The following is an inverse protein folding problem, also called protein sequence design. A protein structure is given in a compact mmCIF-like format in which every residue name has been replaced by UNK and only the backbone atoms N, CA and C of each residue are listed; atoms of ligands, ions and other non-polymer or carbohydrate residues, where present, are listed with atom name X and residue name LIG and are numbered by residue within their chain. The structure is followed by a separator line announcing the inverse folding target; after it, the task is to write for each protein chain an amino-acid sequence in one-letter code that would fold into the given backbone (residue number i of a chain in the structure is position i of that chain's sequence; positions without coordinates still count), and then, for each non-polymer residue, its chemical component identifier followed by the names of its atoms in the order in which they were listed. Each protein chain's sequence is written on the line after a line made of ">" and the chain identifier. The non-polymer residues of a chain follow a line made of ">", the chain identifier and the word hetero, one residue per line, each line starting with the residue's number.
data_IF_889911848508
#
_entry.id   IF_889911848508
#
_cell.length_a   1.000
_cell.length_b   1.000
_cell.length_c   1.000
_cell.angle_alpha   90.00
_cell.angle_beta   90.00
_cell.angle_gamma   90.00
#
_symmetry.space_group_name_H-M   'P 1'
#
loop_
_entity.id
_entity.type
_entity.pdbx_description
1 polymer ?
#
# COMPACT_ATOMS: atom_id res chain seq x y z
N UNK A 1 0.80 19.42 -22.68
CA UNK A 1 0.32 18.24 -22.32
C UNK A 1 0.24 16.77 -22.58
N UNK A 2 1.37 16.39 -22.71
CA UNK A 2 0.97 14.81 -23.50
C UNK A 2 -0.09 14.10 -22.47
N UNK A 3 -1.24 13.59 -23.13
CA UNK A 3 -2.17 12.67 -21.99
C UNK A 3 -1.39 11.32 -21.82
N UNK A 4 -1.18 11.05 -20.56
CA UNK A 4 -0.62 9.31 -20.62
C UNK A 4 -1.64 8.20 -21.59
N UNK A 5 -1.39 7.66 -22.00
CA UNK A 5 -1.67 6.53 -22.77
C UNK A 5 -2.75 5.67 -21.67
N UNK A 6 -3.14 5.47 -22.20
CA UNK A 6 -4.27 4.42 -21.77
C UNK A 6 -4.29 2.76 -22.00
N UNK A 7 -4.23 1.94 -21.29
CA UNK A 7 -3.80 0.39 -21.81
C UNK A 7 -4.79 0.10 -22.42
N UNK A 8 -6.35 0.28 -21.55
CA UNK A 8 -7.95 -0.04 -22.31
C UNK A 8 -8.77 0.75 -22.14
N UNK A 9 -8.78 2.18 -22.67
CA UNK A 9 -9.36 2.79 -22.84
C UNK A 9 -10.77 3.27 -22.52
N UNK A 10 -11.33 2.38 -22.89
CA UNK A 10 -13.06 1.91 -22.99
C UNK A 10 -13.27 1.42 -21.79
N UNK A 11 -12.39 0.48 -20.57
CA UNK A 11 -12.47 0.29 -19.27
C UNK A 11 -12.14 1.52 -18.76
N UNK A 12 -11.19 1.74 -18.60
CA UNK A 12 -10.62 2.86 -17.60
C UNK A 12 -11.55 3.86 -17.87
N UNK A 13 -11.89 4.68 -19.10
CA UNK A 13 -13.25 5.43 -18.89
C UNK A 13 -14.22 5.24 -18.26
N UNK A 14 -14.95 4.28 -17.99
CA UNK A 14 -16.22 3.75 -17.29
C UNK A 14 -16.21 4.21 -16.07
N UNK A 15 -16.96 5.32 -16.10
CA UNK A 15 -17.44 5.84 -14.74
C UNK A 15 -19.22 5.31 -14.52
N UNK A 16 -19.63 6.13 -13.44
CA UNK A 16 -21.18 6.57 -12.82
C UNK A 16 -22.10 5.13 -13.03
N UNK A 17 -23.27 4.93 -14.11
CA UNK A 17 -24.13 4.15 -13.87
C UNK A 17 -23.60 3.17 -14.79
N UNK A 18 -23.18 3.34 -16.12
CA UNK A 18 -22.25 2.35 -16.79
C UNK A 18 -21.21 1.52 -15.97
N UNK A 19 -20.14 2.09 -15.25
CA UNK A 19 -19.57 1.39 -14.24
C UNK A 19 -20.17 0.46 -13.11
N UNK A 20 -21.34 1.06 -12.54
CA UNK A 20 -22.25 0.37 -11.46
C UNK A 20 -22.93 -0.86 -12.05
N UNK A 21 -23.10 -0.33 -13.55
CA UNK A 21 -24.01 -2.11 -14.12
C UNK A 21 -23.29 -3.43 -14.61
N UNK A 22 -21.92 -2.74 -14.91
CA UNK A 22 -20.51 -3.60 -14.99
C UNK A 22 -20.17 -4.52 -13.94
N UNK A 23 -20.06 -3.52 -12.89
CA UNK A 23 -19.52 -4.36 -11.35
C UNK A 23 -20.61 -5.20 -10.94
N UNK A 24 -21.49 -4.52 -11.19
CA UNK A 24 -23.23 -5.70 -10.66
C UNK A 24 -23.12 -6.86 -11.05
N UNK A 25 -23.31 -6.92 -12.52
CA UNK A 25 -23.44 -8.25 -13.56
C UNK A 25 -22.01 -8.98 -12.55
N UNK A 26 -20.74 -8.49 -12.45
CA UNK A 26 -19.38 -9.30 -12.37
C UNK A 26 -19.53 -10.03 -10.60
N UNK A 27 -20.39 -8.98 -9.84
CA UNK A 27 -20.95 -9.02 -8.40
C UNK A 27 -21.74 -10.29 -7.93
N UNK A 28 -22.66 -10.22 -9.16
CA UNK A 28 -23.47 -11.44 -9.07
C UNK A 28 -23.19 -12.83 -9.50
N UNK A 29 -22.60 -12.66 -10.44
CA UNK A 29 -21.74 -13.93 -10.71
C UNK A 29 -20.86 -14.42 -9.66
N UNK A 30 -19.94 -13.55 -8.60
CA UNK A 30 -18.77 -13.68 -8.07
C UNK A 30 -19.16 -14.13 -6.65
N UNK A 31 -20.80 -13.55 -6.36
CA UNK A 31 -21.33 -14.45 -5.08
C UNK A 31 -21.91 -15.37 -5.14
N UNK A 32 -22.41 -15.78 -6.43
CA UNK A 32 -22.92 -17.20 -6.56
C UNK A 32 -21.63 -18.03 -7.05
N UNK A 33 -20.56 -17.88 -7.16
CA UNK A 33 -19.06 -18.68 -7.19
C UNK A 33 -18.79 -18.93 -5.91
N UNK A 34 -18.92 -17.76 -5.00
CA UNK A 34 -18.42 -17.97 -3.60
C UNK A 34 -19.07 -19.04 -2.88
N UNK A 35 -20.48 -18.72 -2.82
CA UNK A 35 -21.65 -19.66 -2.19
C UNK A 35 -21.70 -20.95 -3.05
N UNK A 36 -21.25 -21.55 -4.26
CA UNK A 36 -21.14 -22.41 -4.59
C UNK A 36 -19.79 -23.65 -4.51
N UNK A 37 -18.97 -22.61 -4.48
CA UNK A 37 -17.54 -23.08 -4.50
C UNK A 37 -16.51 -23.41 -2.86
N UNK A 38 -16.85 -22.66 -2.23
CA UNK A 38 -16.68 -22.25 -0.68
C UNK A 38 -17.26 -22.59 0.31
N UNK A 39 -17.30 -24.23 1.02
CA UNK A 39 -18.17 -23.69 2.39
C UNK A 39 -17.79 -23.08 3.41
N UNK A 40 -17.00 -22.12 3.56
CA UNK A 40 -16.77 -20.84 4.59
C UNK A 40 -18.02 -19.81 3.66
N UNK A 41 -17.76 -19.13 2.65
CA UNK A 41 -18.69 -17.83 2.39
C UNK A 41 -20.14 -18.80 2.13
N UNK A 42 -20.24 -20.08 2.25
CA UNK A 42 -21.53 -20.69 2.32
C UNK A 42 -22.37 -20.61 3.76
N UNK A 43 -21.25 -21.34 4.86
CA UNK A 43 -22.01 -20.85 6.03
C UNK A 43 -21.78 -19.70 6.44
N UNK A 44 -21.31 -18.67 6.07
CA UNK A 44 -21.28 -17.50 6.37
C UNK A 44 -22.34 -16.61 6.50
N UNK A 45 -22.71 -17.21 4.86
CA UNK A 45 -24.18 -16.17 3.83
C UNK A 45 -25.57 -16.70 4.64
N UNK A 46 -25.45 -17.94 4.62
CA UNK A 46 -26.67 -18.66 5.36
C UNK A 46 -27.06 -17.94 6.88
N UNK A 47 -25.86 -18.24 7.78
CA UNK A 47 -25.77 -17.47 8.80
C UNK A 47 -26.30 -16.04 8.81
N UNK A 48 -26.10 -15.39 7.72
CA UNK A 48 -26.14 -13.87 7.57
C UNK A 48 -27.56 -13.61 6.72
N UNK A 49 -28.48 -15.14 6.97
CA UNK A 49 -29.43 -14.53 6.00
C UNK A 49 -29.46 -13.90 4.79
N UNK A 50 -28.45 -14.64 3.66
CA UNK A 50 -28.39 -13.43 2.40
C UNK A 50 -28.61 -14.84 1.79
N UNK A 51 -28.86 -14.72 0.31
CA UNK A 51 -29.08 -15.73 -0.72
C UNK A 51 -28.92 -15.39 -1.97
N UNK A 52 -27.32 -15.62 -2.55
CA UNK A 52 -27.22 -15.11 -3.61
C UNK A 52 -27.76 -15.82 -5.03
N UNK A 53 -28.69 -16.74 -4.71
CA UNK A 53 -29.66 -16.83 -6.06
C UNK A 53 -30.84 -16.19 -5.76
N UNK A 54 -30.81 -15.38 -4.99
CA UNK A 54 -31.90 -14.45 -5.36
C UNK A 54 -31.38 -13.33 -4.95
N UNK A 55 -30.25 -12.38 -5.02
CA UNK A 55 -29.35 -11.71 -5.55
C UNK A 55 -30.46 -10.66 -6.09
N UNK A 56 -31.03 -9.22 -5.96
CA UNK A 56 -31.50 -8.00 -6.74
C UNK A 56 -30.69 -6.91 -6.86
N UNK A 57 -30.20 -6.63 -6.74
CA UNK A 57 -28.81 -5.33 -6.83
C UNK A 57 -28.38 -4.91 -5.59
N UNK A 58 -28.05 -3.67 -5.36
CA UNK A 58 -27.03 -3.00 -4.68
C UNK A 58 -27.35 -2.91 -3.04
N UNK A 59 -29.08 -2.75 -2.49
CA UNK A 59 -29.79 -2.94 -1.32
C UNK A 59 -29.13 -4.33 -0.85
N UNK A 60 -29.46 -5.35 -1.81
CA UNK A 60 -29.36 -6.23 -1.41
C UNK A 60 -27.67 -6.86 -0.84
N UNK A 61 -26.71 -6.25 -1.25
CA UNK A 61 -25.63 -6.25 -1.15
C UNK A 61 -24.78 -5.45 0.34
N UNK A 62 -25.57 -4.63 0.57
CA UNK A 62 -25.24 -3.95 2.04
C UNK A 62 -25.54 -4.99 2.80
N UNK A 63 -26.46 -5.95 3.14
CA UNK A 63 -26.66 -7.14 3.79
C UNK A 63 -25.31 -8.25 3.81
N UNK A 64 -24.67 -7.96 3.16
CA UNK A 64 -23.33 -8.99 2.82
C UNK A 64 -22.69 -8.98 4.06
N UNK A 65 -21.98 -9.55 5.06
CA UNK A 65 -21.47 -9.88 6.17
C UNK A 65 -19.70 -9.45 5.02
N UNK A 66 -19.37 -8.82 6.24
CA UNK A 66 -17.61 -8.21 5.76
C UNK A 66 -16.45 -9.32 6.48
N UNK A 67 -15.80 -9.67 5.47
CA UNK A 67 -14.55 -10.77 6.21
C UNK A 67 -13.43 -9.65 6.52
N UNK A 68 -12.53 -10.60 7.30
CA UNK A 68 -11.44 -9.57 7.41
C UNK A 68 -10.26 -10.39 7.75
N UNK A 69 -9.09 -9.95 8.19
CA UNK A 69 -8.13 -10.54 8.28
C UNK A 69 -7.80 -11.53 8.96
N UNK A 70 -8.78 -11.36 10.01
CA UNK A 70 -8.49 -12.43 11.66
C UNK A 70 -9.33 -13.96 11.40
N UNK A 71 -10.57 -13.37 10.00
CA UNK A 71 -11.64 -14.28 9.47
C UNK A 71 -10.60 -15.64 8.66
N UNK A 72 -9.37 -14.46 7.49
CA UNK A 72 -8.86 -14.91 6.96
C UNK A 72 -8.00 -16.21 7.06
N UNK A 73 -7.10 -15.68 8.50
CA UNK A 73 -6.53 -16.54 9.21
C UNK A 73 -6.82 -17.66 10.22
N UNK A 74 -8.25 -17.59 10.36
CA UNK A 74 -8.65 -18.75 10.92
C UNK A 74 -8.61 -19.79 9.63
N UNK A 75 -9.53 -19.08 8.61
CA UNK A 75 -9.69 -19.76 7.48
C UNK A 75 -8.63 -20.76 6.83
N UNK A 76 -7.55 -20.04 6.78
CA UNK A 76 -6.96 -20.76 6.58
C UNK A 76 -5.72 -21.82 7.65
N UNK A 77 -6.30 -21.65 8.62
CA UNK A 77 -5.74 -22.53 9.82
C UNK A 77 -6.78 -23.89 9.54
N UNK A 78 -7.93 -23.69 10.31
CA UNK A 78 -8.91 -24.46 9.13
C UNK A 78 -8.70 -25.26 8.22
N UNK A 79 -8.57 -24.91 7.21
CA UNK A 79 -8.27 -25.86 5.93
C UNK A 79 -7.13 -26.98 5.83
N UNK A 80 -5.82 -26.23 6.70
CA UNK A 80 -4.88 -26.95 6.95
C UNK A 80 -5.31 -28.14 7.16
N UNK A 81 -5.97 -28.15 8.47
CA UNK A 81 -6.91 -29.44 9.34
C UNK A 81 -7.84 -30.19 8.82
N UNK A 82 -8.31 -29.59 7.80
CA UNK A 82 -9.53 -30.42 7.35
C UNK A 82 -9.61 -31.00 6.23
N UNK A 83 -8.36 -29.77 5.32
CA UNK A 83 -8.53 -30.41 3.33
C UNK A 83 -7.16 -30.34 3.20
N UNK A 84 -6.55 -30.24 4.26
CA UNK A 84 -4.76 -30.42 3.74
C UNK A 84 -3.62 -29.57 3.24
N UNK A 85 -4.72 -28.46 2.98
CA UNK A 85 -3.80 -26.96 2.05
C UNK A 85 -4.06 -25.79 2.54
N UNK A 86 -2.96 -25.06 2.75
CA UNK A 86 -3.25 -23.01 3.74
C UNK A 86 -3.76 -22.50 2.88
N UNK A 87 -4.72 -22.36 2.09
CA UNK A 87 -5.86 -21.89 1.19
C UNK A 87 -6.74 -20.84 1.43
N UNK A 88 -7.13 -21.84 2.56
CA UNK A 88 -8.49 -21.29 3.45
C UNK A 88 -9.62 -22.08 2.82
N UNK A 89 -10.78 -21.95 4.08
CA UNK A 89 -11.57 -22.99 3.59
C UNK A 89 -12.47 -21.40 2.49
N UNK A 90 -12.24 -20.35 2.54
CA UNK A 90 -12.73 -19.20 1.47
C UNK A 90 -12.16 -19.71 -0.05
N UNK A 91 -11.28 -20.66 -0.17
CA UNK A 91 -10.87 -21.03 -1.74
C UNK A 91 -11.87 -21.48 -2.62
N UNK A 92 -11.82 -21.41 -3.87
CA UNK A 92 -12.99 -21.26 -5.06
C UNK A 92 -12.63 -21.82 -5.83
N UNK A 93 -11.52 -22.17 -5.77
CA UNK A 93 -10.65 -23.22 -7.33
C UNK A 93 -10.35 -24.37 -6.90
N UNK A 94 -10.14 -25.40 -7.62
CA UNK A 94 -9.10 -26.63 -7.68
C UNK A 94 -7.63 -26.13 -6.50
N UNK A 95 -7.23 -26.71 -5.98
CA UNK A 95 -6.10 -25.92 -5.72
C UNK A 95 -4.49 -26.74 -6.32
N UNK A 96 -5.15 -27.32 -7.27
CA UNK A 96 -4.26 -28.20 -8.28
C UNK A 96 -4.26 -27.41 -9.54
N UNK A 97 -5.27 -26.14 -9.70
CA UNK A 97 -4.89 -25.12 -10.21
C UNK A 97 -4.01 -24.31 -9.98
N UNK A 98 -4.08 -23.76 -8.61
CA UNK A 98 -2.72 -22.87 -7.91
C UNK A 98 -1.61 -22.83 -8.54
N UNK A 99 -1.11 -22.26 -9.32
CA UNK A 99 0.20 -21.81 -9.96
C UNK A 99 1.65 -20.86 -9.65
N UNK A 100 0.71 -20.13 -8.87
CA UNK A 100 1.62 -18.86 -7.96
C UNK A 100 0.99 -18.77 -6.42
N UNK A 101 2.04 -19.04 -5.51
CA UNK A 101 1.68 -18.79 -3.93
C UNK A 101 2.60 -17.34 -3.79
N UNK A 102 1.84 -16.40 -2.91
CA UNK A 102 2.28 -15.35 -2.58
C UNK A 102 2.08 -15.82 -1.05
N UNK A 103 2.81 -14.49 -0.10
CA UNK A 103 2.06 -14.26 1.43
C UNK A 103 2.04 -13.17 2.04
N UNK A 104 1.59 -12.98 3.03
CA UNK A 104 1.79 -11.64 3.79
C UNK A 104 2.78 -11.30 4.39
N UNK A 105 2.85 -10.66 4.82
CA UNK A 105 4.37 -10.19 5.68
C UNK A 105 3.82 -11.04 7.78
N UNK A 106 2.73 -11.38 7.63
CA UNK A 106 2.26 -11.47 9.32
C UNK A 106 3.19 -10.64 10.32
N UNK A 107 2.35 -9.55 10.40
CA UNK A 107 3.09 -9.18 11.81
C UNK A 107 2.53 -9.07 13.24
N UNK A 108 1.77 -10.32 12.97
CA UNK A 108 1.10 -10.77 13.93
C UNK A 108 1.57 -12.47 14.44
N UNK A 109 2.58 -13.11 13.45
CA UNK A 109 3.21 -14.70 13.61
C UNK A 109 3.22 -15.01 12.33
N UNK A 110 2.11 -16.09 11.69
CA UNK A 110 2.12 -16.96 10.93
C UNK A 110 1.77 -15.91 9.52
N UNK A 111 2.14 -16.17 8.33
CA UNK A 111 1.77 -15.65 7.17
C UNK A 111 0.74 -16.24 6.57
N UNK A 112 -0.47 -15.18 6.48
CA UNK A 112 -1.25 -15.52 5.27
C UNK A 112 -1.13 -15.94 3.68
N UNK A 113 -1.58 -16.88 3.13
CA UNK A 113 -1.01 -17.27 1.74
C UNK A 113 -2.27 -16.54 0.59
N UNK A 114 -1.61 -16.72 -0.07
CA UNK A 114 -2.58 -15.84 -1.62
C UNK A 114 -2.09 -16.79 -2.76
N UNK A 115 -3.24 -17.58 -3.40
CA UNK A 115 -3.23 -18.24 -3.98
C UNK A 115 -3.53 -17.02 -5.42
N UNK A 116 -3.20 -18.04 -6.68
CA UNK A 116 -3.45 -17.28 -8.30
C UNK A 116 -3.71 -18.53 -9.08
N UNK A 117 -4.59 -18.25 -9.22
CA UNK A 117 -4.70 -19.21 -10.63
C UNK A 117 -4.47 -18.98 -11.75
N UNK A 118 -4.00 -19.09 -13.26
CA UNK A 118 -3.60 -18.54 -14.32
C UNK A 118 -4.39 -17.08 -14.55
N UNK A 119 -5.74 -17.12 -14.59
CA UNK A 119 -6.32 -16.25 -15.10
C UNK A 119 -6.27 -15.26 -13.76
N UNK A 120 -6.53 -15.81 -12.20
CA UNK A 120 -5.91 -14.43 -11.44
C UNK A 120 -4.65 -13.74 -11.80
N UNK A 121 -3.87 -14.37 -12.13
CA UNK A 121 -2.10 -13.66 -12.72
C UNK A 121 -2.29 -13.04 -14.37
N UNK A 122 -3.44 -13.40 -14.79
CA UNK A 122 -3.69 -12.28 -16.12
C UNK A 122 -4.64 -11.20 -15.45
N UNK A 123 -5.51 -11.22 -14.74
CA UNK A 123 -6.03 -9.87 -14.00
C UNK A 123 -4.63 -9.20 -13.25
N UNK A 124 -4.21 -9.99 -12.51
CA UNK A 124 -3.22 -8.57 -11.92
C UNK A 124 -1.96 -8.00 -13.11
N UNK A 125 -1.74 -9.16 -14.14
CA UNK A 125 -1.21 -8.44 -15.54
C UNK A 125 -1.75 -7.31 -16.16
N UNK A 126 -2.91 -7.44 -16.09
CA UNK A 126 -3.50 -6.13 -16.95
C UNK A 126 -3.58 -4.99 -16.12
N UNK A 127 -3.43 -5.10 -14.56
CA UNK A 127 -3.21 -4.00 -13.84
C UNK A 127 -2.11 -3.52 -13.97
N UNK A 128 -0.99 -4.41 -13.95
CA UNK A 128 0.45 -3.87 -14.31
C UNK A 128 0.52 -3.20 -15.37
N UNK A 129 0.16 -3.34 -16.35
CA UNK A 129 -0.09 -3.06 -18.13
C UNK A 129 -0.53 -1.89 -17.82
N UNK A 130 -2.03 -1.01 -17.10
CA UNK A 130 -2.57 -0.16 -17.03
C UNK A 130 -1.54 0.85 -15.76
N UNK A 131 -0.99 0.42 -15.04
CA UNK A 131 0.21 1.49 -14.47
C UNK A 131 0.98 1.34 -15.11
N UNK A 132 2.23 0.90 -16.09
CA UNK A 132 2.73 0.91 -16.81
C UNK A 132 2.70 1.99 -17.96
N UNK A 133 1.80 2.08 -18.83
CA UNK A 133 0.51 3.37 -19.45
C UNK A 133 0.47 4.33 -19.01
N UNK A 134 0.18 4.28 -17.53
CA UNK A 134 -0.19 5.75 -16.83
C UNK A 134 1.29 6.52 -16.48
N UNK A 135 2.42 5.89 -16.49
CA UNK A 135 3.63 5.96 -15.91
C UNK A 135 4.55 6.09 -17.23
N UNK A 136 3.49 6.33 -18.46
CA UNK A 136 4.23 6.58 -19.78
C UNK A 136 5.06 5.80 -20.11
N UNK A 137 5.61 4.36 -19.77
CA UNK A 137 6.13 3.74 -20.51
C UNK A 137 5.42 2.65 -21.61
N UNK A 138 6.65 2.30 -22.14
CA UNK A 138 6.16 1.39 -23.51
C UNK A 138 7.16 0.04 -23.40
N UNK A 139 6.54 -0.73 -24.39
CA UNK A 139 7.05 -1.79 -24.40
C UNK A 139 8.86 -1.85 -25.14
N UNK A 140 9.74 -2.43 -24.05
CA UNK A 140 11.03 -2.35 -24.82
C UNK A 140 12.02 -1.38 -23.23
N UNK A 141 11.22 -0.46 -22.66
CA UNK A 141 11.77 -0.15 -21.92
C UNK A 141 12.57 -0.79 -20.46
N UNK A 142 13.83 -0.07 -19.81
CA UNK A 142 14.20 -0.68 -19.24
C UNK A 142 13.69 -0.72 -17.38
N UNK A 143 13.40 -1.69 -16.55
CA UNK A 143 13.00 -1.75 -15.44
C UNK A 143 14.05 -2.35 -14.58
N UNK A 144 14.66 -1.60 -13.61
CA UNK A 144 15.78 -2.20 -12.28
C UNK A 144 14.30 -2.39 -11.31
N UNK A 145 14.37 -3.85 -11.39
CA UNK A 145 13.22 -4.24 -10.03
C UNK A 145 14.58 -4.31 -8.99
N UNK A 146 14.28 -2.99 -7.79
CA UNK A 146 14.60 -3.70 -6.60
C UNK A 146 14.12 -3.63 -5.10
N UNK A 147 13.13 -4.41 -5.71
CA UNK A 147 11.99 -5.20 -4.53
C UNK A 147 12.30 -5.96 -4.07
N UNK A 148 12.12 -6.97 -3.07
CA UNK A 148 12.32 -8.12 -2.00
C UNK A 148 11.65 -9.35 -3.46
N UNK A 149 12.42 -10.17 -3.98
CA UNK A 149 12.16 -11.07 -4.55
C UNK A 149 11.55 -12.72 -3.55
N UNK A 150 11.05 -12.61 -3.30
CA UNK A 150 10.25 -13.54 -2.94
C UNK A 150 8.75 -14.07 -2.68
N UNK A 151 8.24 -14.58 -1.68
CA UNK A 151 6.78 -14.40 -1.87
C UNK A 151 5.89 -13.67 -1.33
N UNK A 152 6.48 -12.57 -0.77
CA UNK A 152 5.95 -11.16 -1.09
C UNK A 152 5.09 -10.92 -2.20
N UNK A 153 3.41 -10.48 -2.06
CA UNK A 153 2.84 -10.10 -3.12
C UNK A 153 3.19 -9.25 -4.22
N UNK A 154 4.48 -8.35 -4.33
CA UNK A 154 4.52 -7.60 -5.24
C UNK A 154 6.00 -7.90 -5.89
N UNK A 155 7.03 -8.80 -5.29
CA UNK A 155 8.07 -9.10 -6.04
C UNK A 155 7.64 -10.28 -7.39
N UNK A 156 7.89 -10.91 -7.11
CA UNK A 156 7.84 -12.22 -8.49
C UNK A 156 6.65 -11.43 -9.36
N UNK A 157 5.53 -11.51 -9.03
CA UNK A 157 4.47 -11.43 -9.32
C UNK A 157 4.76 -9.82 -10.36
N UNK A 158 5.56 -9.03 -9.77
CA UNK A 158 5.31 -7.47 -10.77
C UNK A 158 6.60 -7.77 -11.82
N UNK A 159 7.31 -8.53 -11.95
CA UNK A 159 8.53 -8.70 -12.40
C UNK A 159 7.74 -10.42 -13.76
N UNK A 160 7.34 -10.79 -13.79
CA UNK A 160 6.17 -12.07 -14.06
C UNK A 160 5.06 -11.08 -15.47
N UNK A 161 4.65 -10.27 -14.39
CA UNK A 161 3.90 -9.01 -15.23
C UNK A 161 4.50 -8.51 -16.64
N UNK A 162 5.77 -7.55 -16.00
CA UNK A 162 6.92 -6.74 -17.21
C UNK A 162 6.80 -7.46 -17.83
N UNK A 163 7.97 -8.90 -17.73
CA UNK A 163 8.33 -9.83 -18.51
C UNK A 163 7.58 -10.01 -19.77
N UNK A 164 6.07 -10.48 -19.23
CA UNK A 164 4.49 -10.86 -20.96
C UNK A 164 4.97 -9.50 -20.59
N UNK A 165 4.77 -8.56 -20.29
CA UNK A 165 4.09 -7.01 -21.07
C UNK A 165 5.37 -6.39 -22.41
N UNK A 166 6.47 -7.51 -22.03
CA UNK A 166 7.74 -6.81 -23.01
C UNK A 166 8.53 -6.20 -22.77
N UNK A 167 8.64 -5.26 -21.48
CA UNK A 167 9.49 -4.79 -20.73
C UNK A 167 11.04 -5.50 -20.44
N UNK A 168 11.99 -4.70 -21.09
CA UNK A 168 13.54 -5.53 -19.97
C UNK A 168 13.65 -5.41 -18.85
N UNK A 169 13.45 -6.28 -18.51
CA UNK A 169 13.34 -5.94 -16.79
C UNK A 169 14.80 -6.75 -16.44
N UNK A 170 15.18 -5.81 -15.48
CA UNK A 170 16.50 -5.74 -14.74
C UNK A 170 16.46 -6.26 -12.88
N UNK A 171 16.35 -7.72 -12.84
CA UNK A 171 15.66 -7.90 -11.39
C UNK A 171 17.29 -8.17 -10.68
N UNK A 172 17.05 -7.05 -9.79
CA UNK A 172 18.68 -6.50 -9.41
C UNK A 172 18.02 -7.38 -7.17
N UNK A 173 16.61 -6.95 -7.30
CA UNK A 173 16.28 -7.20 -5.34
C UNK A 173 17.23 -6.27 -4.88
N UNK A 174 16.59 -6.51 -3.42
CA UNK A 174 16.79 -5.71 -2.62
C UNK A 174 17.87 -6.29 -1.79
N UNK A 175 18.68 -7.18 -1.87
CA UNK A 175 19.95 -7.82 -1.13
C UNK A 175 20.68 -7.49 -1.87
N UNK A 176 20.95 -7.17 -3.12
CA UNK A 176 22.16 -6.28 -3.94
C UNK A 176 22.84 -5.44 -3.19
N UNK A 177 24.68 -5.51 -2.70
CA UNK A 177 25.49 -4.53 -2.48
C UNK A 177 25.33 -3.07 -3.06
N UNK A 178 25.41 -2.20 -2.63
CA UNK A 178 25.45 -0.94 -3.13
C UNK A 178 26.25 -0.61 -4.21
N UNK A 179 27.29 -1.26 -4.20
CA UNK A 179 28.09 -0.92 -5.15
C UNK A 179 27.98 -2.31 -6.50
N UNK A 180 27.10 -3.10 -6.52
CA UNK A 180 26.93 -3.86 -7.28
C UNK A 180 25.65 -3.23 -7.69
N UNK A 181 24.88 -2.37 -7.03
CA UNK A 181 23.73 -2.15 -7.58
C UNK A 181 24.12 -0.91 -8.30
N UNK A 182 24.79 0.19 -7.81
CA UNK A 182 25.69 1.55 -8.79
C UNK A 182 25.99 0.70 -9.86
N UNK A 183 26.89 0.18 -9.50
CA UNK A 183 27.49 -0.10 -11.31
C UNK A 183 26.65 -1.47 -12.12
N UNK A 184 25.35 -2.06 -11.74
CA UNK A 184 24.44 -2.47 -12.63
C UNK A 184 23.46 -1.42 -13.19
N UNK A 185 23.35 -0.33 -12.36
CA UNK A 185 22.10 0.87 -12.90
C UNK A 185 23.26 1.55 -14.01
N UNK A 186 24.57 1.66 -13.91
CA UNK A 186 25.00 2.15 -14.54
C UNK A 186 25.62 1.78 -15.88
N UNK A 187 25.65 0.45 -15.73
CA UNK A 187 25.69 -0.43 -16.98
C UNK A 187 24.81 -0.84 -18.06
N UNK A 188 23.50 -0.53 -17.10
CA UNK A 188 22.44 -1.10 -18.16
C UNK A 188 21.25 0.23 -18.27
N UNK A 189 21.51 1.30 -17.88
CA UNK A 189 21.20 2.50 -18.00
C UNK A 189 19.79 2.48 -18.05
N UNK A 190 18.66 1.98 -17.01
CA UNK A 190 17.12 1.83 -16.80
C UNK A 190 16.52 2.92 -17.05
N UNK A 191 15.51 3.06 -17.47
CA UNK A 191 14.35 3.93 -17.73
C UNK A 191 13.64 4.54 -16.49
N UNK A 192 13.50 3.10 -15.73
CA UNK A 192 12.81 3.24 -14.60
C UNK A 192 13.44 2.45 -13.34
N UNK A 193 12.84 3.19 -12.12
CA UNK A 193 13.38 1.75 -10.99
C UNK A 193 12.09 1.37 -10.61
N UNK A 194 12.03 0.43 -9.72
CA UNK A 194 10.55 0.02 -8.60
C UNK A 194 10.85 -0.09 -7.28
N UNK A 195 11.24 0.31 -6.55
CA UNK A 195 11.51 0.12 -4.86
C UNK A 195 10.76 0.86 -3.68
N UNK A 196 11.51 0.48 -2.57
CA UNK A 196 10.60 1.31 -1.94
C UNK A 196 11.02 2.81 -1.39
N UNK A 197 10.59 3.59 -0.98
CA UNK A 197 10.63 4.65 -0.73
C UNK A 197 12.24 5.03 0.58
N UNK A 198 12.54 4.37 1.08
CA UNK A 198 13.08 3.95 2.25
C UNK A 198 14.54 3.07 1.53
N UNK A 199 14.05 2.57 0.92
CA UNK A 199 15.34 2.07 0.05
C UNK A 199 16.31 2.86 -1.24
N UNK A 200 15.19 3.86 -1.77
CA UNK A 200 15.25 4.83 -2.25
C UNK A 200 16.66 5.95 -2.52
N UNK A 201 16.27 6.17 -0.48
CA UNK A 201 16.68 7.24 0.17
C UNK A 201 18.01 6.61 0.51
N UNK A 202 18.17 5.31 0.98
CA UNK A 202 19.23 4.70 0.94
C UNK A 202 20.28 5.04 0.63
N UNK A 203 19.62 4.50 -1.04
CA UNK A 203 21.03 4.71 -2.40
C UNK A 203 21.62 5.94 -2.46
N UNK A 204 20.46 7.06 -2.37
CA UNK A 204 21.18 8.36 -2.49
C UNK A 204 22.08 8.87 -1.26
N UNK A 205 22.11 8.08 -0.36
CA UNK A 205 22.72 8.44 0.80
C UNK A 205 24.07 7.62 0.27
N UNK A 206 24.00 6.16 0.53
CA UNK A 206 25.02 5.00 0.33
C UNK A 206 25.49 5.26 -1.25
N UNK A 207 25.46 5.59 -2.13
CA UNK A 207 25.93 5.00 -2.99
C UNK A 207 27.44 6.23 -3.59
N UNK A 208 27.03 7.37 -3.34
CA UNK A 208 28.22 8.38 -3.24
C UNK A 208 29.61 7.93 -2.13
N UNK A 209 28.94 7.32 -1.02
CA UNK A 209 30.21 7.03 -0.24
C UNK A 209 30.48 5.52 -0.33
N UNK A 210 29.92 4.68 -0.91
CA UNK A 210 30.41 3.99 -1.32
C UNK A 210 31.29 3.04 -2.92
N UNK A 211 30.82 4.02 -3.42
CA UNK A 211 31.09 3.97 -4.85
C UNK A 211 31.68 5.57 -5.38
N UNK A 212 32.04 6.05 -7.14
CA UNK A 212 32.38 6.88 -7.40
C UNK A 212 31.36 7.65 -8.10
N UNK A 213 30.07 7.28 -8.04
CA UNK A 213 29.14 7.63 -8.48
C UNK A 213 27.93 8.02 -8.02
N UNK A 214 27.43 9.33 -7.92
CA UNK A 214 25.76 9.38 -7.58
C UNK A 214 24.47 9.04 -8.34
N UNK A 215 23.41 9.05 -7.84
CA UNK A 215 22.16 8.09 -8.19
C UNK A 215 21.72 8.93 -9.41
N UNK A 216 21.98 10.55 -9.19
CA UNK A 216 21.33 11.02 -10.51
C UNK A 216 22.11 10.67 -11.62
N UNK A 217 23.19 9.91 -11.73
CA UNK A 217 23.99 9.30 -12.96
C UNK A 217 23.62 7.98 -13.50
N UNK A 218 22.75 6.95 -12.64
CA UNK A 218 22.06 6.04 -13.21
C UNK A 218 21.39 6.50 -14.33
N UNK A 219 20.83 7.81 -15.02
CA UNK A 219 19.77 8.62 -15.74
C UNK A 219 18.46 7.38 -15.92
N UNK A 220 17.67 7.09 -14.68
CA UNK A 220 16.67 6.85 -14.09
C UNK A 220 15.41 8.19 -13.99
N UNK A 221 14.75 8.22 -15.21
CA UNK A 221 13.56 9.15 -15.48
C UNK A 221 12.34 8.65 -14.97
N UNK A 222 11.78 7.53 -14.57
CA UNK A 222 11.24 7.28 -13.64
C UNK A 222 11.12 6.59 -12.22
N UNK A 223 10.65 6.69 -11.41
CA UNK A 223 10.50 6.13 -10.26
C UNK A 223 9.08 5.78 -9.48
N UNK A 224 8.69 4.26 -9.77
CA UNK A 224 7.70 4.09 -9.03
C UNK A 224 7.63 3.52 -7.34
N UNK A 225 7.53 3.95 -6.57
CA UNK A 225 7.98 3.41 -5.29
C UNK A 225 6.60 2.81 -4.71
N UNK A 226 7.01 1.72 -3.67
CA UNK A 226 5.71 1.41 -3.14
C UNK A 226 6.14 0.28 -1.76
N UNK A 227 4.85 -0.20 -1.41
CA UNK A 227 5.25 -1.11 -0.11
C UNK A 227 4.93 -0.50 1.38
N UNK A 228 5.62 0.74 1.37
CA UNK A 228 5.05 2.11 2.61
C UNK A 228 4.87 3.20 2.12
N UNK A 229 4.56 3.87 3.26
CA UNK A 229 4.44 5.63 2.75
C UNK A 229 5.58 6.45 2.40
N UNK A 230 5.29 7.29 1.40
CA UNK A 230 6.62 8.30 1.13
C UNK A 230 6.50 8.95 -0.36
N UNK A 231 5.91 7.92 -1.30
CA UNK A 231 5.70 8.41 -2.92
C UNK A 231 4.92 9.79 -2.75
N UNK A 232 3.92 9.51 -1.95
CA UNK A 232 2.65 10.47 -2.43
C UNK A 232 2.75 11.92 -0.68
N UNK A 233 3.88 11.94 -0.15
CA UNK A 233 4.33 12.69 0.70
C UNK A 233 5.36 13.72 -0.08
N UNK A 234 5.07 15.24 -0.05
CA UNK A 234 5.77 15.89 -0.83
C UNK A 234 7.26 15.92 -0.67
N UNK A 235 7.82 16.09 1.19
CA UNK A 235 8.93 16.27 1.23
C UNK A 235 10.02 15.03 0.68
N UNK A 236 9.45 13.75 1.00
CA UNK A 236 10.21 12.72 0.31
C UNK A 236 10.09 12.80 -0.65
N UNK A 237 8.75 12.92 -1.54
CA UNK A 237 8.93 12.81 -3.45
C UNK A 237 9.97 14.06 -3.72
N UNK A 238 10.40 15.03 -3.75
CA UNK A 238 11.54 16.17 -3.59
C UNK A 238 12.55 15.57 -3.50
N UNK A 239 12.72 14.90 -2.46
CA UNK A 239 13.98 14.50 -2.14
C UNK A 239 14.68 13.20 -2.82
N UNK A 240 13.72 12.06 -3.17
CA UNK A 240 13.74 11.03 -3.70
C UNK A 240 13.91 12.13 -5.48
N UNK A 241 13.42 12.69 -6.16
CA UNK A 241 13.21 13.41 -7.40
C UNK A 241 14.68 14.18 -7.70
N UNK A 242 15.02 15.11 -6.84
CA UNK A 242 15.98 15.40 -6.60
C UNK A 242 17.59 14.85 -6.66
N UNK A 243 17.59 13.62 -5.58
CA UNK A 243 18.24 12.58 -5.57
C UNK A 243 18.57 11.72 -6.60
N UNK A 244 17.35 11.50 -7.56
CA UNK A 244 17.60 10.45 -9.27
C UNK A 244 17.71 11.95 -10.32
N UNK A 245 18.16 12.84 -10.04
CA UNK A 245 18.51 13.76 -11.12
C UNK A 245 17.40 14.59 -11.48
N UNK A 246 16.34 14.44 -10.83
CA UNK A 246 14.87 15.54 -11.63
C UNK A 246 13.78 13.64 -12.06
N UNK A 247 14.00 12.70 -11.60
CA UNK A 247 13.08 11.77 -11.59
C UNK A 247 11.86 11.97 -11.18
N UNK A 248 11.11 11.77 -12.16
CA UNK A 248 9.14 11.70 -11.79
C UNK A 248 9.01 10.53 -11.35
N UNK A 249 8.33 11.00 -9.67
CA UNK A 249 7.87 9.64 -8.68
C UNK A 249 6.65 9.74 -8.81
N UNK A 250 6.07 8.38 -9.21
CA UNK A 250 5.12 8.05 -8.71
C UNK A 250 4.79 6.87 -7.69
N UNK A 251 3.79 6.75 -6.55
CA UNK A 251 3.43 6.32 -5.29
C UNK A 251 2.43 5.25 -5.82
N UNK A 252 2.45 4.12 -5.89
CA UNK A 252 1.96 2.90 -6.06
C UNK A 252 1.08 1.98 -4.86
N UNK A 253 0.00 2.04 -4.66
CA UNK A 253 -0.61 0.97 -3.95
C UNK A 253 -0.47 -0.81 -4.33
N UNK A 254 -0.32 -1.26 -3.52
CA UNK A 254 -0.29 -2.82 -4.00
C UNK A 254 -1.45 -3.31 -3.61
N UNK A 255 -2.26 -2.73 -2.76
CA UNK A 255 -3.79 -3.35 -2.56
C UNK A 255 -3.75 -4.97 -1.87
N UNK A 256 -4.48 -5.53 -1.30
CA UNK A 256 -4.43 -6.84 -0.93
C UNK A 256 -5.22 -7.52 -1.90
N UNK A 257 -5.10 -9.40 -1.57
CA UNK A 257 -5.85 -10.25 -2.07
C UNK A 257 -6.97 -9.65 -3.28
N UNK A 258 -7.52 -8.36 -2.96
CA UNK A 258 -8.67 -7.81 -4.28
C UNK A 258 -8.31 -7.92 -5.37
N UNK A 259 -7.38 -6.86 -5.56
CA UNK A 259 -6.58 -6.45 -6.47
C UNK A 259 -4.97 -6.24 -6.56
N UNK A 260 -4.13 -6.25 -7.11
CA UNK A 260 -2.61 -6.11 -6.95
C UNK A 260 -1.72 -5.50 -8.41
N UNK A 261 -1.63 -4.24 -8.93
CA UNK A 261 -1.40 -3.54 -7.81
C UNK A 261 -2.99 -2.81 -8.11
N UNK A 262 -3.24 -2.09 -6.86
CA UNK A 262 -5.13 -1.35 -6.43
C UNK A 262 -4.82 0.23 -7.38
N UNK A 263 -3.41 0.52 -7.66
CA UNK A 263 -3.44 1.65 -8.26
C UNK A 263 -2.27 3.21 -7.96
N UNK A 264 -2.00 3.84 -8.91
CA UNK A 264 -0.87 4.80 -8.93
C UNK A 264 -1.40 6.36 -8.87
N UNK A 265 -0.22 7.07 -8.10
CA UNK A 265 -0.69 8.38 -8.46
C UNK A 265 0.51 9.04 -10.22
N UNK A 266 -0.53 10.01 -10.20
CA UNK A 266 -0.04 10.80 -11.45
C UNK A 266 0.99 11.94 -11.09
N UNK A 267 1.16 12.63 -12.35
CA UNK A 267 1.82 14.02 -12.47
C UNK A 267 1.66 15.21 -11.46
N UNK A 268 -0.08 15.02 -11.39
CA UNK A 268 -0.34 16.54 -10.45
C UNK A 268 -0.20 15.54 -8.80
N UNK A 269 0.27 14.50 -8.55
CA UNK A 269 0.41 14.03 -6.92
C UNK A 269 -0.93 14.49 -6.28
N UNK A 270 -1.94 14.07 -6.98
CA UNK A 270 -3.09 14.62 -5.75
C UNK A 270 -4.20 13.34 -5.13
N UNK A 271 -3.78 12.34 -5.05
CA UNK A 271 -3.88 11.07 -4.76
C UNK A 271 -3.48 9.92 -5.78
N UNK A 272 -4.49 8.66 -5.66
CA UNK A 272 -3.65 7.30 -6.03
C UNK A 272 -4.92 6.89 -7.20
N UNK A 273 -4.57 6.97 -8.13
CA UNK A 273 -5.93 6.32 -9.20
C UNK A 273 -5.96 5.00 -9.03
N UNK A 274 -7.53 4.75 -8.72
CA UNK A 274 -7.14 3.09 -9.09
C UNK A 274 -7.31 2.86 -10.08
N UNK A 275 -6.88 1.46 -10.65
CA UNK A 275 -7.08 0.42 -11.15
C UNK A 275 -7.55 -0.45 -11.33
N UNK A 276 -8.81 -0.98 -12.67
CA UNK A 276 -9.54 -1.72 -12.44
C UNK A 276 -11.01 -1.81 -11.79
N UNK A 277 -11.59 -0.43 -11.75
CA UNK A 277 -12.57 -0.44 -10.86
C UNK A 277 -13.63 -1.54 -11.37
N UNK A 278 -13.77 -1.88 -13.34
CA UNK A 278 -14.50 -2.95 -13.46
C UNK A 278 -14.31 -4.09 -12.68
N UNK A 279 -13.64 -4.44 -12.15
CA UNK A 279 -12.79 -5.43 -11.70
C UNK A 279 -12.78 -5.83 -9.74
N UNK A 280 -12.97 -4.83 -9.11
CA UNK A 280 -13.02 -4.54 -7.24
C UNK A 280 -14.01 -3.16 -7.71
N UNK A 281 -14.73 -3.37 -6.67
CA UNK A 281 -15.78 -2.95 -5.86
C UNK A 281 -14.84 -2.09 -5.13
N UNK A 282 -15.57 -0.62 -4.57
CA UNK A 282 -14.84 0.13 -2.81
C UNK A 282 -15.93 0.30 -2.69
N UNK A 283 -15.78 0.15 -1.41
CA UNK A 283 -17.04 1.14 -0.54
C UNK A 283 -16.20 1.54 0.99
N UNK A 284 -16.55 2.23 1.14
CA UNK A 284 -16.07 3.79 2.37
C UNK A 284 -16.95 3.59 3.75
N UNK A 285 -16.51 2.86 5.12
CA UNK A 285 -17.54 3.03 5.41
C UNK A 285 -17.27 3.90 7.04
N UNK A 286 -18.03 4.17 7.45
CA UNK A 286 -18.19 5.42 8.96
C UNK A 286 -17.02 4.44 10.08
N UNK A 287 -16.91 4.78 11.33
CA UNK A 287 -16.75 3.85 12.45
C UNK A 287 -17.68 2.99 12.84
N UNK A 288 -19.18 2.88 12.49
CA UNK A 288 -20.19 2.13 12.76
C UNK A 288 -20.44 1.08 11.73
N UNK A 289 -19.69 0.93 10.85
CA UNK A 289 -19.61 0.42 9.59
C UNK A 289 -20.47 0.21 8.98
N UNK A 290 -21.37 1.91 8.51
CA UNK A 290 -22.34 2.19 8.03
C UNK A 290 -22.03 2.43 6.56
N UNK A 291 -22.00 2.21 5.64
CA UNK A 291 -21.75 2.85 3.99
C UNK A 291 -21.80 4.21 3.71
N UNK A 292 -20.82 5.20 3.57
CA UNK A 292 -20.56 6.73 2.56
C UNK A 292 -20.74 6.63 1.76
N UNK A 293 -21.16 8.17 1.12
CA UNK A 293 -20.91 7.97 -0.15
C UNK A 293 -19.51 8.12 -1.01
N UNK A 294 -19.07 7.80 -1.84
CA UNK A 294 -18.29 8.00 -2.67
C UNK A 294 -18.21 9.47 -3.10
N UNK A 295 -17.31 10.63 -2.09
CA UNK A 295 -17.98 11.92 -2.31
C UNK A 295 -16.34 12.94 -2.29
N UNK A 296 -16.10 14.31 -2.76
CA UNK A 296 -15.09 14.47 -2.06
C UNK A 296 -14.75 14.99 -1.09
N UNK A 297 -13.52 14.55 -0.22
CA UNK A 297 -13.40 14.95 1.26
C UNK A 297 -13.74 14.01 2.15
N UNK A 298 -14.42 13.25 1.70
CA UNK A 298 -15.10 12.06 2.82
C UNK A 298 -13.99 10.79 2.83
N UNK A 299 -14.07 10.98 4.05
CA UNK A 299 -12.84 10.00 4.92
C UNK A 299 -13.41 9.11 5.62
N UNK A 300 -13.13 7.53 5.38
CA UNK A 300 -13.56 6.31 6.26
C UNK A 300 -12.56 5.11 6.15
N UNK A 301 -13.06 3.94 6.46
CA UNK A 301 -12.50 2.51 6.05
C UNK A 301 -12.89 2.07 4.76
N UNK A 302 -11.99 1.90 4.04
CA UNK A 302 -12.20 1.46 2.52
C UNK A 302 -12.19 0.18 2.59
N UNK A 303 -13.26 -0.67 2.14
CA UNK A 303 -13.50 -1.97 2.08
C UNK A 303 -13.73 -2.08 0.78
N UNK A 304 -12.91 -3.11 0.11
CA UNK A 304 -12.91 -4.05 -1.27
C UNK A 304 -13.24 -5.27 -1.77
N UNK A 305 -14.12 -5.70 -2.32
CA UNK A 305 -14.82 -6.70 -3.03
C UNK A 305 -13.96 -6.86 -4.48
N UNK A 306 -13.15 -7.96 -4.74
CA UNK A 306 -12.83 -8.68 -5.95
C UNK A 306 -13.72 -9.33 -6.68
N UNK A 307 -14.41 -8.50 -7.67
CA UNK A 307 -15.35 -9.13 -8.61
C UNK A 307 -14.96 -10.29 -9.76
N UNK A 308 -13.60 -10.50 -9.67
CA UNK A 308 -13.07 -11.62 -10.99
C UNK A 308 -12.05 -12.80 -10.31
N UNK A 309 -11.54 -12.66 -9.02
CA UNK A 309 -10.69 -13.24 -8.20
C UNK A 309 -11.15 -14.80 -8.29
N UNK A 310 -10.53 -15.59 -8.73
CA UNK A 310 -10.77 -17.39 -8.78
C UNK A 310 -10.40 -18.03 -7.69
N UNK A 311 -9.09 -17.68 -7.00
CA UNK A 311 -9.10 -18.82 -5.84
C UNK A 311 -9.16 -18.31 -4.67
N UNK A 312 -9.12 -17.04 -4.33
CA UNK A 312 -9.51 -16.73 -3.11
C UNK A 312 -9.96 -15.29 -3.21
N UNK A 313 -11.11 -15.32 -3.81
CA UNK A 313 -12.49 -14.34 -3.52
C UNK A 313 -12.43 -13.78 -1.99
N UNK A 314 -12.10 -12.05 -2.07
CA UNK A 314 -12.34 -11.46 -0.59
C UNK A 314 -14.11 -10.85 -1.44
N UNK A 315 -15.01 -10.60 -0.59
CA UNK A 315 -15.83 -10.33 0.23
C UNK A 315 -16.22 -9.34 0.72
N UNK A 316 -16.33 -8.12 0.28
CA UNK A 316 -16.04 -6.91 1.49
C UNK A 316 -15.46 -7.09 2.54
N UNK A 317 -14.05 -7.11 1.83
CA UNK A 317 -12.78 -7.20 2.77
C UNK A 317 -12.36 -6.06 3.01
N UNK A 318 -12.24 -6.06 4.81
CA UNK A 318 -11.43 -4.84 5.45
C UNK A 318 -10.25 -5.26 5.68
N UNK A 319 -9.43 -4.33 5.05
CA UNK A 319 -7.66 -4.45 5.43
C UNK A 319 -7.81 -3.60 6.98
N UNK A 320 -8.62 -2.85 7.02
CA UNK A 320 -8.63 -1.37 8.38
C UNK A 320 -7.85 -0.24 7.79
N UNK A 321 -7.61 -0.12 6.28
CA UNK A 321 -6.99 1.19 5.68
C UNK A 321 -7.97 2.70 5.91
N UNK A 322 -7.48 3.90 6.35
CA UNK A 322 -8.50 4.92 6.37
C UNK A 322 -8.09 5.36 5.02
N UNK A 323 -8.94 6.32 4.50
CA UNK A 323 -8.61 6.46 3.49
C UNK A 323 -9.51 8.24 3.58
N UNK A 324 -8.81 8.83 2.03
CA UNK A 324 -9.50 9.87 1.89
C UNK A 324 -10.17 10.08 0.62
N UNK A 325 -11.08 10.45 -0.03
CA UNK A 325 -11.27 10.33 -1.10
C UNK A 325 -11.34 11.60 -2.16
N UNK A 326 -10.90 11.83 -3.42
CA UNK A 326 -11.26 12.57 -4.07
C UNK A 326 -11.89 12.84 -5.27
N UNK A 327 -12.74 13.37 -5.56
CA UNK A 327 -13.84 13.16 -6.78
C UNK A 327 -13.86 14.26 -7.72
N UNK A 328 -13.13 15.30 -7.59
CA UNK A 328 -12.61 16.23 -8.24
C UNK A 328 -12.10 16.27 -9.69
N UNK A 329 -12.10 17.01 -10.66
CA UNK A 329 -11.21 16.77 -11.95
C UNK A 329 -10.04 16.36 -11.82
N UNK A 330 -9.14 15.68 -12.42
CA UNK A 330 -7.43 15.33 -12.19
C UNK A 330 -6.62 15.80 -13.28
N UNK A 331 -5.65 16.99 -13.35
CA UNK A 331 -5.38 17.44 -14.42
C UNK A 331 -4.75 16.22 -15.81
N UNK A 332 -4.74 15.38 -15.30
CA UNK A 332 -4.12 14.69 -15.85
C UNK A 332 -5.68 13.93 -16.35
N UNK A 333 -6.46 14.11 -16.80
CA UNK A 333 -7.45 13.77 -17.48
C UNK A 333 -8.44 12.37 -17.59
N UNK A 334 -7.35 11.74 -16.21
CA UNK A 334 -7.90 10.12 -15.78
C UNK A 334 -9.77 10.44 -15.19
N UNK A 335 -10.77 9.82 -15.66
CA UNK A 335 -11.85 9.86 -14.97
C UNK A 335 -11.37 8.73 -13.39
N UNK A 336 -13.03 9.10 -12.55
CA UNK A 336 -12.97 7.93 -11.31
C UNK A 336 -12.07 9.03 -10.20
N UNK A 337 -12.56 8.11 -8.38
CA UNK A 337 -12.05 8.42 -7.78
C UNK A 337 -10.83 8.36 -7.76
N UNK A 338 -10.05 9.02 -6.68
CA UNK A 338 -8.65 9.19 -6.13
C UNK A 338 -8.79 8.83 -4.66
N UNK A 339 -7.65 8.27 -4.28
CA UNK A 339 -7.80 8.31 -2.98
C UNK A 339 -6.55 8.39 -2.40
N UNK A 340 -6.01 8.51 -1.14
CA UNK A 340 -5.52 8.95 -0.18
C UNK A 340 -5.30 8.29 1.09
N UNK A 341 -4.00 7.31 1.28
CA UNK A 341 -4.02 6.71 2.48
C UNK A 341 -3.81 7.75 3.30
N UNK A 342 -4.53 7.35 4.58
CA UNK A 342 -4.56 8.33 6.37
C UNK A 342 -4.10 7.29 6.81
N UNK A 343 -4.04 6.37 7.18
CA UNK A 343 -3.28 5.27 8.08
C UNK A 343 -3.98 3.95 7.91
N UNK A 344 -3.95 3.08 9.27
CA UNK A 344 -4.36 1.86 9.64
C UNK A 344 -5.23 2.01 10.98
N UNK A 345 -6.83 1.78 10.64
CA UNK A 345 -7.44 1.78 12.53
C UNK A 345 -6.51 1.06 13.07
N UNK A 346 -6.40 -0.64 12.92
CA UNK A 346 -4.80 -1.17 13.63
C UNK A 346 -3.85 -0.45 14.30
N UNK A 347 -3.50 0.80 13.83
CA UNK A 347 -1.93 0.89 14.37
C UNK A 347 -2.47 2.46 14.86
N UNK A 348 -3.63 2.64 15.00
CA UNK A 348 -4.20 3.95 15.79
C UNK A 348 -3.73 3.82 16.88
N UNK A 349 -3.53 5.19 17.93
CA UNK A 349 -3.35 4.99 19.35
C UNK A 349 -4.38 5.69 19.27
N UNK A 350 -4.87 5.50 20.67
CA UNK A 350 -5.73 6.41 21.71
C UNK A 350 -5.13 7.29 22.60
N UNK A 351 -5.19 8.66 21.85
CA UNK A 351 -4.13 9.36 23.10
C UNK A 351 -5.25 10.02 23.84
N UNK A 352 -6.09 10.01 25.31
CA UNK A 352 -6.67 10.69 25.80
C UNK A 352 -8.12 11.12 24.96
N UNK A 353 -8.72 10.17 24.19
CA UNK A 353 -9.45 10.47 23.62
C UNK A 353 -9.56 11.25 21.80
N UNK A 354 -8.28 11.10 21.54
CA UNK A 354 -8.17 11.61 20.38
C UNK A 354 -7.62 10.50 19.79
N UNK A 355 -8.04 9.98 18.06
CA UNK A 355 -7.09 8.98 17.44
C UNK A 355 -6.31 9.26 16.56
N UNK A 356 -5.13 8.92 17.00
CA UNK A 356 -3.44 9.47 16.43
C UNK A 356 -3.43 8.23 16.05
N UNK A 357 -3.22 8.69 14.64
CA UNK A 357 -2.43 8.03 13.11
C UNK A 357 -0.96 7.94 13.15
N UNK A 358 0.14 7.09 13.22
CA UNK A 358 1.52 7.14 13.40
C UNK A 358 1.88 7.98 11.66
N UNK A 359 1.44 7.58 10.92
CA UNK A 359 1.62 8.54 9.42
C UNK A 359 1.44 10.03 9.89
N UNK A 360 0.40 9.89 10.21
CA UNK A 360 -0.19 11.56 11.05
C UNK A 360 0.93 12.45 11.50
N UNK A 361 1.43 11.73 12.24
CA UNK A 361 2.58 12.51 13.55
C UNK A 361 3.95 12.59 12.62
N UNK A 362 4.31 11.73 11.36
CA UNK A 362 5.48 12.01 10.72
C UNK A 362 5.00 12.38 9.38
N UNK A 363 4.00 12.66 9.11
CA UNK A 363 3.77 14.23 7.72
C UNK A 363 3.95 15.35 8.89
N UNK A 364 3.39 15.67 9.80
CA UNK A 364 3.32 17.11 10.84
C UNK A 364 4.78 17.32 11.22
N UNK A 365 5.79 15.61 11.61
CA UNK A 365 7.25 16.72 11.74
C UNK A 365 7.77 17.11 10.47
N UNK A 366 7.48 15.70 9.23
CA UNK A 366 7.98 16.25 8.46
C UNK A 366 7.81 17.55 7.67
N UNK A 367 6.64 18.06 8.03
CA UNK A 367 6.41 19.32 7.73
C UNK A 367 6.76 21.20 8.09
N UNK A 368 7.14 20.41 9.69
CA UNK A 368 7.36 21.71 10.56
C UNK A 368 9.01 21.91 10.52
N UNK A 369 9.71 21.63 9.77
CA UNK A 369 11.32 21.67 10.04
C UNK A 369 12.32 21.16 8.71
N UNK A 370 12.94 21.57 7.86
CA UNK A 370 13.84 21.40 7.18
C UNK A 370 14.76 20.51 8.18
N UNK A 371 15.08 20.71 9.22
CA UNK A 371 16.13 19.83 10.10
C UNK A 371 16.00 18.48 10.67
N UNK A 372 14.64 18.09 9.83
CA UNK A 372 14.45 16.70 10.29
C UNK A 372 14.01 16.35 8.49
N UNK A 373 14.05 14.69 8.46
CA UNK A 373 13.70 13.85 7.58
C UNK A 373 12.59 13.11 7.71
N UNK A 374 11.67 12.96 8.21
CA UNK A 374 10.40 12.62 8.62
C UNK A 374 10.73 11.08 9.51
N UNK A 375 11.80 10.27 8.99
CA UNK A 375 11.80 9.39 10.11
C UNK A 375 11.70 9.40 11.64
N UNK A 376 10.86 9.08 12.32
CA UNK A 376 10.05 9.11 13.45
C UNK A 376 9.74 7.93 13.77
N UNK A 377 10.03 7.61 15.27
CA UNK A 377 9.77 6.16 15.93
C UNK A 377 8.71 6.89 16.98
N UNK A 378 7.57 6.33 17.24
CA UNK A 378 6.28 7.01 18.52
C UNK A 378 6.73 5.62 19.71
N UNK A 379 7.10 5.39 20.78
CA UNK A 379 7.35 4.81 21.55
C UNK A 379 5.64 4.47 22.69
N UNK A 380 5.41 3.28 22.55
CA UNK A 380 4.61 2.62 23.27
C UNK A 380 5.06 1.88 24.29
N UNK A 381 4.01 1.80 25.67
CA UNK A 381 4.71 1.10 26.65
C UNK A 381 3.69 -0.39 27.09
N UNK A 382 2.74 -0.52 26.12
CA UNK A 382 1.88 -1.63 26.05
C UNK A 382 1.28 -1.91 25.14
N UNK A 383 0.95 -3.25 24.93
CA UNK A 383 0.13 -3.68 23.33
C UNK A 383 -0.75 -2.67 24.13
N UNK A 384 -1.47 -2.33 24.36
CA UNK A 384 -2.91 -1.69 24.04
C UNK A 384 -2.89 -0.48 23.24
N UNK A 385 -3.96 -0.15 22.37
CA UNK A 385 -3.86 1.28 21.60
C UNK A 385 -4.04 2.24 22.28
N UNK A 386 -4.46 2.39 23.42
CA UNK A 386 -4.49 3.65 24.50
C UNK A 386 -3.53 3.37 25.32
N UNK A 387 -2.77 4.89 24.33
CA UNK A 387 -1.82 5.67 25.43
C UNK A 387 -1.80 6.78 25.76
N UNK A 388 -1.27 7.18 27.19
CA UNK A 388 -1.00 8.15 28.03
C UNK A 388 0.06 9.09 27.50
N UNK A 389 -0.54 10.86 27.59
CA UNK A 389 0.13 11.65 26.68
C UNK A 389 0.81 12.25 28.06
N UNK A 390 2.03 12.75 27.88
CA UNK A 390 2.88 13.03 26.96
C UNK A 390 3.39 11.67 25.87
N UNK A 391 2.83 11.13 24.64
CA UNK A 391 3.54 10.37 23.96
C UNK A 391 4.66 10.56 23.28
N UNK A 392 5.72 9.62 24.27
CA UNK A 392 7.51 9.64 23.57
C UNK A 392 7.38 9.78 21.56
N UNK A 393 7.99 10.52 21.30
CA UNK A 393 7.87 10.39 19.75
C UNK A 393 9.40 10.98 19.40
N UNK A 394 10.50 9.89 19.40
CA UNK A 394 11.75 9.85 18.73
C UNK A 394 11.73 10.49 17.35
N UNK A 395 12.57 11.61 17.06
CA UNK A 395 12.76 12.23 15.55
C UNK A 395 13.69 12.66 15.36
N UNK A 396 14.50 11.72 13.91
CA UNK A 396 15.66 11.79 13.15
C UNK A 396 16.01 13.03 12.77
N UNK A 397 17.26 13.39 13.85
CA UNK A 397 17.79 14.60 12.67
C UNK A 397 18.36 14.76 11.01
N UNK A 398 18.40 15.75 10.41
CA UNK A 398 19.63 15.91 9.55
C UNK A 398 21.23 15.85 10.37
N UNK A 399 21.85 15.55 9.13
CA UNK A 399 22.87 15.57 9.98
C UNK A 399 23.39 16.85 9.66
N UNK A 400 24.20 17.04 10.73
CA UNK A 400 24.94 18.56 11.29
C UNK A 400 24.05 19.75 11.63
N UNK A 401 23.14 19.26 12.32
CA UNK A 401 22.28 20.28 13.14
C UNK A 401 23.04 20.45 14.48
N UNK A 402 23.11 21.66 14.66
CA UNK A 402 23.35 22.22 15.91
C UNK A 402 22.98 22.08 17.59
N UNK A 403 23.82 21.52 18.50
CA UNK A 403 23.38 21.47 19.81
C UNK A 403 22.49 22.48 20.47
N UNK A 404 22.64 23.37 20.06
CA UNK A 404 21.66 24.67 20.16
C UNK A 404 20.55 24.96 20.51
N UNK A 405 19.95 24.46 18.37
CA UNK A 405 19.02 24.23 17.73
C UNK A 405 17.80 23.82 18.17
N UNK A 406 18.60 22.19 18.74
CA UNK A 406 17.70 20.76 18.94
C UNK A 406 16.70 21.23 20.63
N UNK A 407 16.91 22.30 21.16
CA UNK A 407 15.91 22.48 22.45
C UNK A 407 14.30 22.74 21.72
N UNK A 408 14.85 24.11 21.17
CA UNK A 408 13.96 25.08 20.15
C UNK A 408 13.30 24.40 19.41
N UNK A 409 14.11 23.87 18.29
CA UNK A 409 13.11 21.87 17.74
C UNK A 409 12.48 21.48 18.28
N UNK A 410 13.00 20.99 18.92
CA UNK A 410 11.60 19.73 20.01
C UNK A 410 10.66 20.63 20.31
N UNK A 411 10.41 21.87 20.93
CA UNK A 411 9.35 22.86 21.62
C UNK A 411 8.66 22.84 20.11
N UNK A 412 9.51 23.24 18.92
CA UNK A 412 8.49 23.49 17.70
C UNK A 412 7.87 22.41 17.64
N UNK A 413 8.59 21.35 17.16
CA UNK A 413 7.86 19.63 16.70
C UNK A 413 6.51 19.54 17.41
N UNK A 414 6.95 19.79 18.93
CA UNK A 414 6.06 19.40 19.72
C UNK A 414 4.21 20.37 19.78
N UNK A 415 4.79 21.68 19.68
CA UNK A 415 3.82 22.54 19.33
C UNK A 415 3.00 22.41 18.12
N UNK A 416 3.93 21.90 16.90
CA UNK A 416 3.23 21.28 15.68
C UNK A 416 2.36 20.36 15.91
N UNK A 417 2.67 19.13 16.13
CA UNK A 417 2.22 17.92 17.22
C UNK A 417 0.70 18.56 17.75
N UNK A 418 0.77 18.96 18.91
CA UNK A 418 -0.44 19.71 19.37
C UNK A 418 -1.54 20.09 19.05
N UNK A 419 -0.57 21.63 18.01
CA UNK A 419 -1.84 22.05 17.26
C UNK A 419 -2.61 21.39 16.10
N UNK A 420 -1.98 20.88 15.28
CA UNK A 420 -2.61 20.03 14.24
C UNK A 420 -2.53 18.58 14.43
N UNK A 421 -2.34 18.06 15.69
CA UNK A 421 -2.89 16.25 15.59
C UNK A 421 -3.94 16.22 17.43
N UNK A 422 -3.71 17.84 17.99
CA UNK A 422 -4.60 17.42 19.40
C UNK A 422 -4.15 16.93 20.66
N UNK A 423 -3.29 16.45 20.73
CA UNK A 423 -2.30 15.49 21.62
C UNK A 423 -1.12 16.28 21.88
N UNK A 424 -0.17 15.73 23.19
CA UNK A 424 0.84 16.27 23.40
C UNK A 424 1.55 15.18 23.53
N UNK A 425 2.65 15.40 22.47
CA UNK A 425 4.37 14.45 22.28
C UNK A 425 5.48 15.46 23.29
N UNK A 426 6.08 14.36 23.79
CA UNK A 426 6.90 14.73 23.71
C UNK A 426 8.53 13.89 22.76
N UNK A 427 8.96 15.15 22.09
CA UNK A 427 9.59 14.79 21.27
C UNK A 427 11.28 14.99 21.16
N UNK A 428 12.12 13.40 21.53
CA UNK A 428 13.56 13.13 21.56
C UNK A 428 14.06 13.48 20.33
N UNK A 429 14.97 14.25 19.88
CA UNK A 429 15.70 14.16 18.73
C UNK A 429 16.58 13.25 18.96
N UNK A 430 17.28 12.59 17.84
CA UNK A 430 17.92 11.71 17.76
C UNK A 430 19.01 11.67 16.70
N UNK A 431 20.32 11.25 16.67
CA UNK A 431 21.21 11.35 15.59
C UNK A 431 20.73 10.16 14.34
N UNK A 432 21.44 10.79 13.34
CA UNK A 432 21.26 9.68 12.25
C UNK A 432 22.16 8.54 12.59
N UNK A 433 22.87 8.16 13.07
CA UNK A 433 23.92 7.25 13.31
C UNK A 433 23.20 6.47 14.98
N UNK A 434 22.84 7.13 15.15
CA UNK A 434 22.10 6.53 16.71
C UNK A 434 20.44 6.41 16.25
N UNK A 435 19.87 6.75 15.51
CA UNK A 435 18.27 6.26 15.05
C UNK A 435 18.64 4.96 14.93
N UNK A 436 17.39 4.18 15.22
CA UNK A 436 17.37 2.43 14.88
C UNK A 436 15.98 2.32 14.37
N UNK A 437 15.62 2.61 13.53
CA UNK A 437 14.59 2.24 12.93
C UNK A 437 14.44 0.92 12.79
N UNK A 438 12.91 0.22 13.26
CA UNK A 438 12.93 -1.31 13.10
C UNK A 438 11.66 -1.37 11.58
N UNK A 439 12.06 -2.51 11.01
CA UNK A 439 11.80 -2.59 9.49
C UNK A 439 10.97 -4.06 10.37
N UNK A 440 9.68 -4.31 9.70
CA UNK A 440 8.85 -5.63 9.31
C UNK A 440 9.62 -6.89 8.55
N UNK A 441 8.96 -7.90 8.41
CA UNK A 441 9.88 -9.08 7.16
C UNK A 441 9.86 -8.81 5.95
N UNK A 442 8.84 -7.65 5.46
CA UNK A 442 8.75 -6.96 4.37
C UNK A 442 9.91 -5.88 4.12
N UNK A 443 10.42 -5.40 4.77
CA UNK A 443 11.39 -4.22 4.89
C UNK A 443 10.32 -3.08 5.35
N UNK A 444 9.07 -3.32 5.38
CA UNK A 444 8.42 -1.60 5.77
C UNK A 444 9.25 -1.48 7.48
N UNK A 445 8.95 0.40 7.49
CA UNK A 445 9.45 0.84 8.81
C UNK A 445 8.37 0.63 9.74
N UNK A 446 8.36 0.23 10.77
CA UNK A 446 7.49 0.37 11.96
C UNK A 446 7.89 2.17 12.78
N UNK A 447 6.50 2.44 12.62
CA UNK A 447 6.40 3.95 13.13
C UNK A 447 6.27 3.80 14.70
N UNK A 448 5.71 2.21 15.29
CA UNK A 448 5.49 2.61 16.14
C UNK A 448 6.39 1.09 16.90
N UNK A 449 6.81 2.00 17.99
CA UNK A 449 7.98 0.51 18.75
C UNK A 449 7.18 0.22 19.99
N UNK A 450 6.71 -0.78 20.02
CA UNK A 450 6.36 -1.75 21.68
C UNK A 450 7.73 -1.98 22.57
N UNK A 451 7.71 -1.29 24.13
CA UNK A 451 8.55 -1.20 24.60
C UNK A 451 8.14 -1.99 25.89
N UNK A 452 9.07 -2.60 26.81
CA UNK A 452 8.72 -3.33 28.29
C UNK A 452 8.81 -2.15 28.98
N UNK A 453 7.64 -1.50 29.90
CA UNK A 453 8.41 -0.62 30.73
C UNK A 453 9.74 -0.84 31.41
N UNK A 454 10.90 0.19 31.59
CA UNK A 454 11.87 0.19 32.43
C UNK A 454 11.02 0.26 33.82
N UNK A 455 11.24 -0.88 34.11
CA UNK A 455 11.45 -0.92 35.92
C UNK A 455 9.48 -1.62 36.21
N UNK A 456 9.12 -2.40 35.23
CA UNK A 456 8.58 -2.95 36.47
C UNK A 456 8.65 -5.14 36.51
#
# INVERSE_FOLDING_TARGET
>A
MMQASLHQPELEHLTGEALRDRQLVKLRSQLLRVYRDSPYYRDKFDAAGVDPLRFQGWDDYARYPFFDKEEERLSQERSREVMGHPFGMHVTCDVRDINRVSASSGTTGAPTYIGYTANDRAVSQDHVARMMARAGLVRGDRVLFAGVMSMWIVGIPAVDALLNLGFCVIPIGGLATTERFAQTAIDTRPDMMMCTPSYALHLIKSVPQKTRWRTEEFGIRKLIVFGEPGGGIPEIREQLSAGFGGAEIYDMSGGTGCTNPLGLSCEAHNGIHIFGNDNALMEILDQDLNPLPIENGVEGEVVFTGLVKECQPLIRWRDKDLIRVFTDPCPCGRPGPRIEFRGRIDDMLLVKGVNVFPNAVRDVVAASSDLVGGDIQIMRYSASAVVEAPVDVQVCLKPGVALETRARLAQELEAAIQNKLRFRARVQLVEPDDFSMEYGATGKAKLVRTLDRPGA
#
